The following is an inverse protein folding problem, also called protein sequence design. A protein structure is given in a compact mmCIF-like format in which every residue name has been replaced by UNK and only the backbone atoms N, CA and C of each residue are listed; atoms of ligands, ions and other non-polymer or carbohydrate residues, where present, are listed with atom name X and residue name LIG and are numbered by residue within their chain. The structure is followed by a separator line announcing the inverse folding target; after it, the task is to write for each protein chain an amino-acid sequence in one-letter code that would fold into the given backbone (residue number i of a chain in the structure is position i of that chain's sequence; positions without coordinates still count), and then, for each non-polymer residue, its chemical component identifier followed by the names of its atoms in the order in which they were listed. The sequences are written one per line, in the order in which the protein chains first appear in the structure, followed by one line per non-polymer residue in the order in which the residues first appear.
data_IF_286556563518
#
_entry.id   IF_286556563518
#
_cell.length_a   1.000
_cell.length_b   1.000
_cell.length_c   1.000
_cell.angle_alpha   90.00
_cell.angle_beta   90.00
_cell.angle_gamma   90.00
#
_symmetry.space_group_name_H-M   'P 1'
#
loop_
_entity.id
_entity.type
_entity.pdbx_description
1 polymer ?
#
# COMPACT_ATOMS: atom_id res chain seq x y z
N UNK A 1 -18.05 39.25 9.76
CA UNK A 1 -17.22 38.22 10.79
C UNK A 1 -18.80 37.54 11.76
N UNK A 2 -19.20 36.62 11.64
CA UNK A 2 -19.40 35.85 12.70
C UNK A 2 -19.66 34.40 13.00
N UNK A 3 -18.32 34.03 13.83
CA UNK A 3 -18.89 32.69 15.02
C UNK A 3 -18.55 31.19 14.74
N UNK A 4 -17.50 30.76 14.58
CA UNK A 4 -17.33 29.32 14.89
C UNK A 4 -17.56 28.78 16.23
N UNK A 5 -18.61 27.54 16.43
CA UNK A 5 -18.64 27.10 17.33
C UNK A 5 -17.94 25.62 16.76
N UNK A 6 -16.71 25.24 17.80
CA UNK A 6 -15.91 24.36 17.78
C UNK A 6 -16.67 23.14 18.37
N UNK A 7 -17.11 22.24 17.89
CA UNK A 7 -17.91 20.88 17.84
C UNK A 7 -17.30 19.91 17.62
N UNK A 8 -16.37 19.30 18.39
CA UNK A 8 -15.60 18.04 17.94
C UNK A 8 -15.11 16.79 18.81
N UNK A 9 -15.60 15.68 19.49
CA UNK A 9 -15.47 14.77 18.00
C UNK A 9 -16.27 13.75 18.48
N UNK A 10 -17.57 13.53 17.27
CA UNK A 10 -18.02 12.57 16.98
C UNK A 10 -17.12 11.24 16.61
N UNK A 11 -16.60 10.31 17.24
CA UNK A 11 -16.29 8.99 17.23
C UNK A 11 -16.72 8.41 15.71
N UNK A 12 -15.91 7.67 14.93
CA UNK A 12 -16.60 7.05 14.15
C UNK A 12 -17.16 5.59 14.47
N UNK A 13 -18.13 5.12 14.21
CA UNK A 13 -18.87 4.52 14.73
C UNK A 13 -18.76 3.27 13.62
N UNK A 14 -17.74 2.24 14.21
CA UNK A 14 -17.83 0.83 13.43
C UNK A 14 -18.89 -0.03 12.81
N UNK A 15 -19.80 0.15 12.07
CA UNK A 15 -20.58 -0.30 11.17
C UNK A 15 -19.45 -1.94 10.66
N UNK A 16 -20.42 -2.70 11.14
CA UNK A 16 -20.07 -4.02 10.93
C UNK A 16 -19.75 -4.97 9.92
N UNK A 17 -18.66 -5.43 9.83
CA UNK A 17 -17.92 -5.72 8.36
C UNK A 17 -18.76 -7.12 7.55
N UNK A 18 -19.28 -6.25 6.72
CA UNK A 18 -19.84 -6.62 5.30
C UNK A 18 -18.80 -7.57 4.43
N UNK A 19 -19.15 -8.53 4.08
CA UNK A 19 -18.04 -9.51 3.26
C UNK A 19 -17.16 -8.95 2.20
N UNK A 20 -15.91 -9.51 1.65
CA UNK A 20 -15.32 -8.44 1.03
C UNK A 20 -15.38 -8.37 -0.86
N UNK A 21 -16.63 -8.53 -0.67
CA UNK A 21 -17.37 -8.13 -2.63
C UNK A 21 -16.51 -6.91 -3.66
N UNK A 22 -16.23 -5.88 -2.72
CA UNK A 22 -15.26 -4.87 -3.06
C UNK A 22 -13.94 -4.66 -2.76
N UNK A 23 -13.74 -5.58 -2.02
CA UNK A 23 -11.95 -5.95 -2.00
C UNK A 23 -10.84 -6.10 -3.40
N UNK A 24 -12.16 -6.56 -4.26
CA UNK A 24 -11.27 -7.34 -5.34
C UNK A 24 -10.59 -5.84 -6.10
N UNK A 25 -12.02 -5.18 -6.45
CA UNK A 25 -11.75 -3.52 -7.12
C UNK A 25 -10.90 -2.52 -6.62
N UNK A 26 -10.89 -2.77 -5.23
CA UNK A 26 -9.96 -2.06 -4.15
C UNK A 26 -7.98 -2.45 -4.31
N UNK A 27 -8.42 -4.00 -4.50
CA UNK A 27 -7.39 -4.75 -4.75
C UNK A 27 -6.82 -4.22 -6.06
N UNK A 28 -7.11 -3.80 -7.15
CA UNK A 28 -6.57 -2.99 -8.69
C UNK A 28 -6.50 -2.19 -8.40
N UNK A 29 -7.10 -1.11 -7.62
CA UNK A 29 -6.46 -0.16 -7.25
C UNK A 29 -5.33 0.04 -6.38
N UNK A 30 -5.15 -0.26 -5.75
CA UNK A 30 -3.72 -0.76 -5.06
C UNK A 30 -2.65 -1.36 -5.55
N UNK A 31 -3.06 -2.11 -6.27
CA UNK A 31 -2.12 -2.55 -7.38
C UNK A 31 -1.67 -2.03 -8.51
N UNK A 32 -2.67 -1.26 -9.21
CA UNK A 32 -2.48 0.35 -10.01
C UNK A 32 -1.28 1.01 -9.08
N UNK A 33 -1.88 1.79 -7.82
CA UNK A 33 -0.97 2.09 -7.45
C UNK A 33 0.82 1.77 -6.62
N UNK A 34 0.37 0.49 -6.94
CA UNK A 34 1.57 -0.37 -6.76
C UNK A 34 2.51 -0.60 -8.02
N UNK A 35 1.86 -0.80 -8.79
CA UNK A 35 2.36 -0.64 -10.44
C UNK A 35 2.13 0.46 -10.79
N UNK A 36 2.06 1.82 -10.37
CA UNK A 36 2.35 2.72 -10.95
C UNK A 36 3.97 2.30 -11.53
N UNK A 37 4.27 3.40 -12.73
CA UNK A 37 5.31 2.47 -13.61
C UNK A 37 6.34 2.73 -12.52
N UNK A 38 6.82 4.20 -12.25
CA UNK A 38 7.86 4.67 -11.44
C UNK A 38 8.43 3.51 -10.44
N UNK A 39 7.48 2.93 -9.37
CA UNK A 39 7.55 2.30 -8.24
C UNK A 39 7.85 1.12 -8.92
N UNK A 40 7.42 0.61 -9.75
CA UNK A 40 7.55 -0.98 -10.21
C UNK A 40 8.84 -1.15 -11.09
N UNK A 41 9.23 0.24 -11.44
CA UNK A 41 10.68 -0.55 -11.57
C UNK A 41 12.11 -0.40 -10.38
N UNK A 42 11.79 0.76 -9.58
CA UNK A 42 12.29 0.70 -8.42
C UNK A 42 12.18 -0.79 -7.66
N UNK A 43 11.05 -0.87 -7.82
CA UNK A 43 10.74 -2.90 -6.64
C UNK A 43 11.91 -3.65 -7.85
N UNK A 44 11.80 -3.89 -9.10
CA UNK A 44 12.19 -4.43 -9.96
C UNK A 44 14.06 -4.51 -9.61
N UNK A 45 14.43 -3.10 -9.62
CA UNK A 45 15.92 -2.83 -9.55
C UNK A 45 16.50 -3.17 -7.91
N UNK A 46 15.69 -3.01 -7.00
CA UNK A 46 16.21 -3.95 -5.52
C UNK A 46 16.26 -5.14 -5.59
N UNK A 47 14.52 -5.75 -6.28
CA UNK A 47 15.14 -6.82 -5.76
C UNK A 47 15.77 -7.83 -6.97
N UNK A 48 16.50 -7.37 -8.06
CA UNK A 48 17.42 -7.70 -8.98
C UNK A 48 18.70 -7.69 -7.67
N UNK A 49 18.86 -5.95 -7.74
CA UNK A 49 20.11 -6.35 -6.58
C UNK A 49 20.39 -7.46 -5.40
N UNK A 50 19.16 -7.34 -4.58
CA UNK A 50 19.00 -8.40 -3.84
C UNK A 50 19.34 -9.78 -3.98
N UNK A 51 18.52 -10.17 -5.11
CA UNK A 51 19.07 -11.97 -5.73
C UNK A 51 20.38 -11.89 -6.03
N UNK A 52 20.90 -10.95 -6.77
CA UNK A 52 22.39 -11.21 -7.23
C UNK A 52 23.23 -10.97 -5.77
N UNK A 53 22.81 -10.59 -4.86
CA UNK A 53 23.39 -9.87 -3.41
C UNK A 53 23.34 -11.85 -2.86
N UNK A 54 22.44 -12.18 -2.91
CA UNK A 54 22.14 -13.45 -2.20
C UNK A 54 22.55 -14.89 -3.25
N UNK A 55 22.59 -14.46 -4.25
CA UNK A 55 23.56 -15.92 -5.50
C UNK A 55 25.11 -15.63 -4.64
N UNK A 56 25.88 -14.46 -4.64
CA UNK A 56 26.56 -14.21 -4.80
C UNK A 56 27.05 -14.79 -3.31
N UNK A 57 25.83 -14.70 -1.70
CA UNK A 57 26.85 -14.99 -0.78
C UNK A 57 26.20 -16.47 -0.61
N UNK A 58 25.61 -17.07 -1.21
CA UNK A 58 24.87 -18.16 -0.83
C UNK A 58 25.70 -19.81 -2.23
N UNK A 59 26.73 -18.34 -2.90
CA UNK A 59 27.74 -19.44 -3.53
C UNK A 59 29.14 -19.04 -4.15
N UNK A 60 29.24 -18.09 -3.11
CA UNK A 60 30.60 -17.71 -3.17
C UNK A 60 31.27 -17.33 -2.26
N UNK A 61 30.75 -17.65 -0.80
CA UNK A 61 30.81 -18.21 0.70
C UNK A 61 31.07 -19.63 0.30
#
# INVERSE_FOLDING_TARGET
MPDTPHGAPAAPARTPATAPAHAAEEQRGCLFALSQPPLMIFLAVVGTLLLLAGVHDLFLL
#
